data_IF_465271763725
#
_entry.id   IF_465271763725
#
_cell.length_a   1.000
_cell.length_b   1.000
_cell.length_c   1.000
_cell.angle_alpha   90.00
_cell.angle_beta   90.00
_cell.angle_gamma   90.00
#
_symmetry.space_group_name_H-M   'P 1'
#
loop_
_entity.id
_entity.type
_entity.pdbx_description
1 polymer ?
#
# COMPACT_ATOMS: atom_id res chain seq x y z
N UNK A 1 -13.36 -9.87 3.38
CA UNK A 1 -11.94 -9.83 2.67
C UNK A 1 -12.63 -8.18 1.97
N UNK A 2 -11.65 -7.56 2.37
CA UNK A 2 -12.03 -6.58 1.07
C UNK A 2 -12.03 -6.44 -0.30
N UNK A 3 -12.75 -5.74 -1.10
CA UNK A 3 -12.09 -5.98 -2.63
C UNK A 3 -11.15 -5.60 -2.85
N UNK A 4 -10.84 -5.94 -4.03
CA UNK A 4 -9.02 -5.71 -4.73
C UNK A 4 -8.83 -4.05 -5.48
N UNK A 5 -10.66 -3.27 -5.64
CA UNK A 5 -10.46 -2.22 -6.58
C UNK A 5 -10.38 -1.40 -5.08
N UNK A 6 -10.81 -1.63 -3.71
CA UNK A 6 -11.15 -1.12 -2.56
C UNK A 6 -9.46 -1.29 -1.77
N UNK A 7 -8.49 -1.95 -1.57
CA UNK A 7 -7.67 -2.11 -1.62
C UNK A 7 -6.71 -1.17 -2.43
N UNK A 8 -6.79 -1.21 -3.59
CA UNK A 8 -5.80 -0.68 -4.67
C UNK A 8 -6.56 1.32 -4.36
N UNK A 9 -7.37 1.37 -4.12
CA UNK A 9 -8.13 3.15 -3.79
C UNK A 9 -7.36 3.47 -2.27
N UNK A 10 -7.08 2.63 -1.72
CA UNK A 10 -6.72 2.62 0.02
C UNK A 10 -4.67 2.61 -0.14
N UNK A 11 -4.78 2.00 -0.95
CA UNK A 11 -3.30 1.67 -0.89
C UNK A 11 -2.46 3.49 -1.63
N UNK A 12 -3.48 3.83 -2.47
CA UNK A 12 -3.28 5.12 -3.75
C UNK A 12 -3.34 6.28 -2.36
N UNK A 13 -4.67 6.01 -1.87
CA UNK A 13 -5.19 7.10 -1.00
C UNK A 13 -3.50 7.43 0.00
N UNK A 14 -3.18 6.22 0.38
CA UNK A 14 -2.33 5.99 1.68
C UNK A 14 -0.57 6.04 1.32
N UNK A 15 -0.48 6.26 -0.20
CA UNK A 15 0.88 6.60 -0.95
C UNK A 15 0.98 8.05 -0.76
N UNK A 16 -0.18 9.08 -1.82
CA UNK A 16 -0.35 10.30 -1.95
C UNK A 16 -0.62 11.43 -1.09
N UNK A 17 -0.79 10.13 0.19
CA UNK A 17 -0.95 11.09 1.56
C UNK A 17 0.81 11.33 2.10
N UNK A 18 1.45 9.78 2.29
CA UNK A 18 2.63 10.05 2.71
C UNK A 18 3.28 10.96 1.35
N UNK A 19 3.49 10.72 0.45
CA UNK A 19 4.32 11.74 -0.87
C UNK A 19 3.66 13.10 -1.03
N UNK A 20 2.62 13.52 -0.41
CA UNK A 20 2.15 14.69 -0.39
C UNK A 20 1.41 15.06 -2.22
N UNK A 21 1.56 14.34 -2.40
CA UNK A 21 1.78 14.20 -4.14
C UNK A 21 0.40 12.90 -4.69
N UNK A 22 -1.12 13.77 -4.81
CA UNK A 22 -2.00 12.89 -5.62
C UNK A 22 -1.88 13.21 -7.27
N UNK A 23 -0.71 13.53 -7.56
CA UNK A 23 -0.50 13.17 -9.38
C UNK A 23 0.36 11.81 -9.20
N UNK A 24 0.58 11.41 -7.81
CA UNK A 24 1.58 10.07 -8.03
C UNK A 24 0.75 8.93 -8.60
N UNK A 25 0.72 8.62 -9.73
CA UNK A 25 0.14 7.34 -9.90
C UNK A 25 0.85 6.26 -10.15
N UNK A 26 1.11 5.13 -8.89
CA UNK A 26 1.61 4.21 -9.43
C UNK A 26 0.71 3.08 -10.03
N UNK A 27 1.18 2.28 -10.64
CA UNK A 27 0.81 1.03 -11.29
C UNK A 27 0.51 0.01 -10.49
N UNK A 28 -0.30 -0.53 -10.52
CA UNK A 28 -0.41 -1.91 -9.81
C UNK A 28 0.68 -2.50 -9.41
N UNK A 29 1.65 -2.69 -10.69
CA UNK A 29 2.76 -3.67 -10.62
C UNK A 29 3.90 -3.06 -10.13
N UNK A 30 4.03 -2.12 -10.47
CA UNK A 30 4.84 -0.41 -10.11
C UNK A 30 5.81 -0.62 -8.57
N UNK A 31 7.09 -0.29 -9.10
CA UNK A 31 7.73 -0.66 -7.39
C UNK A 31 7.93 0.84 -6.79
N UNK A 32 7.51 0.52 -5.23
CA UNK A 32 7.65 1.38 -4.85
C UNK A 32 9.05 2.29 -4.59
N UNK A 33 10.27 1.80 -4.69
CA UNK A 33 11.84 2.07 -4.38
C UNK A 33 11.76 3.18 -6.28
N UNK A 34 11.21 2.70 -7.12
CA UNK A 34 11.16 3.39 -8.63
C UNK A 34 10.42 5.24 -7.93
N UNK A 35 9.47 5.53 -7.28
CA UNK A 35 9.03 6.50 -6.43
C UNK A 35 9.33 6.82 -5.38
N UNK A 36 10.62 6.94 -4.97
CA UNK A 36 11.40 7.17 -3.96
C UNK A 36 10.93 6.76 -2.70
N UNK A 37 9.53 5.57 -2.43
CA UNK A 37 9.17 5.50 -1.52
C UNK A 37 9.92 4.81 -0.49
N UNK A 38 10.48 5.03 0.50
CA UNK A 38 11.68 4.18 1.54
C UNK A 38 10.73 3.13 2.43
N UNK A 39 11.56 2.75 2.97
CA UNK A 39 11.14 1.97 4.39
C UNK A 39 10.18 2.56 5.26
N UNK A 40 10.52 3.77 5.72
CA UNK A 40 9.42 4.64 6.53
C UNK A 40 8.20 4.68 5.57
N UNK A 41 8.47 5.48 4.66
CA UNK A 41 6.68 5.71 3.76
C UNK A 41 5.96 4.52 3.80
N UNK A 42 6.61 3.13 3.77
CA UNK A 42 5.95 2.14 3.69
C UNK A 42 5.31 1.71 5.04
N UNK A 43 6.12 1.55 5.37
CA UNK A 43 5.19 1.57 7.15
C UNK A 43 4.35 2.68 7.18
N UNK A 44 4.07 3.75 6.87
CA UNK A 44 3.27 4.74 6.83
C UNK A 44 2.05 4.17 5.96
N UNK A 45 2.40 3.86 4.95
CA UNK A 45 1.30 3.61 3.93
C UNK A 45 0.75 2.41 4.40
N UNK A 46 1.71 1.13 4.87
CA UNK A 46 1.05 -0.07 5.48
C UNK A 46 -0.31 0.26 6.49
N UNK A 47 0.91 1.03 7.39
CA UNK A 47 -0.22 1.40 8.87
C UNK A 47 -1.54 1.89 8.65
N UNK A 48 -1.83 3.02 7.26
CA UNK A 48 -2.94 3.84 6.61
C UNK A 48 -3.92 3.11 6.55
N UNK A 49 -3.21 1.78 5.47
CA UNK A 49 -4.03 0.86 4.63
C UNK A 49 -4.65 0.02 6.05
N UNK A 50 -3.94 -0.52 6.77
CA UNK A 50 -4.68 -1.24 7.88
C UNK A 50 -5.63 -0.23 8.51
N UNK A 51 -5.95 0.76 8.87
CA UNK A 51 -6.72 2.00 9.59
C UNK A 51 -7.75 2.17 8.28
N UNK A 52 -7.34 2.01 7.11
CA UNK A 52 -8.44 2.47 6.28
C UNK A 52 -9.56 1.15 6.14
N UNK A 53 -8.79 0.21 5.63
CA UNK A 53 -9.80 -1.37 5.59
C UNK A 53 -9.81 -2.05 6.60
N UNK A 54 -9.35 -1.38 8.32
CA UNK A 54 -10.11 -2.20 9.31
C UNK A 54 -9.00 -3.60 9.42
N UNK A 55 -8.33 -3.98 8.63
CA UNK A 55 -7.37 -4.91 8.98
C UNK A 55 -5.90 -5.09 9.62
N UNK A 56 -5.38 -5.99 9.94
CA UNK A 56 -4.01 -5.57 10.54
C UNK A 56 -3.49 -6.68 9.90
N UNK A 57 -2.05 -6.34 9.26
CA UNK A 57 -1.39 -6.61 8.58
C UNK A 57 0.40 -6.87 9.26
N UNK A 58 -0.13 -7.25 11.19
CA UNK A 58 1.15 -7.30 12.21
C UNK A 58 2.28 -8.71 11.68
N UNK A 59 2.06 -9.40 10.47
CA UNK A 59 2.91 -10.55 10.16
C UNK A 59 3.54 -10.17 9.00
N UNK A 60 2.91 -9.24 8.18
CA UNK A 60 4.20 -8.96 7.13
C UNK A 60 5.10 -7.49 6.81
N UNK A 61 6.08 -7.82 6.38
CA UNK A 61 6.94 -7.14 6.05
C UNK A 61 6.63 -5.77 5.20
N UNK A 62 6.80 -4.94 5.83
CA UNK A 62 6.43 -3.36 4.60
C UNK A 62 7.58 -3.34 3.89
N UNK A 63 8.74 -3.95 3.60
CA UNK A 63 9.91 -4.21 2.07
C UNK A 63 9.31 -5.40 1.37
N UNK A 64 8.22 -6.53 1.80
CA UNK A 64 7.65 -7.85 1.11
C UNK A 64 6.18 -7.36 -0.15
N UNK A 65 6.12 -5.78 0.90
CA UNK A 65 4.84 -5.36 0.17
C UNK A 65 5.28 -3.77 -0.74
N UNK A 66 6.22 -4.05 -1.71
CA UNK A 66 6.87 -3.28 -2.14
C UNK A 66 5.91 -2.94 -3.95
N UNK A 67 4.70 -3.08 -3.89
CA UNK A 67 4.19 -2.62 -5.11
C UNK A 67 2.70 -2.95 -4.31
N UNK A 68 1.43 -2.31 -5.26
CA UNK A 68 0.25 -1.72 -5.06
C UNK A 68 -0.16 -3.84 -5.03
N UNK A 69 0.06 -3.76 -5.96
CA UNK A 69 -0.82 -5.79 -6.36
C UNK A 69 -0.19 -6.76 -5.17
N UNK A 70 1.54 -6.30 -4.65
CA UNK A 70 1.45 -7.05 -3.51
C UNK A 70 0.29 -6.70 -2.21
N UNK A 71 0.41 -5.40 -1.92
CA UNK A 71 -0.82 -5.27 -0.97
C UNK A 71 -2.22 -6.40 -1.34
N UNK A 72 -2.48 -6.14 -2.58
CA UNK A 72 -3.77 -6.97 -3.09
C UNK A 72 -4.21 -8.62 -2.68
N UNK A 73 -2.82 -9.07 -3.22
CA UNK A 73 -2.77 -10.30 -2.99
C UNK A 73 -2.71 -10.80 -1.78
N UNK A 74 -1.66 -10.18 -0.89
CA UNK A 74 -1.47 -10.57 -0.04
C UNK A 74 -2.99 -10.12 1.06
N UNK A 75 -3.66 -9.34 0.77
CA UNK A 75 -4.54 -9.04 1.64
C UNK A 75 -6.06 -10.27 0.91
N UNK A 76 -6.10 -9.96 -0.09
CA UNK A 76 -6.81 -11.21 -0.65
C UNK A 76 -6.80 -12.32 -0.28
N UNK A 77 -5.82 -13.14 -0.25
CA UNK A 77 -4.90 -14.65 0.21
C UNK A 77 -4.79 -14.82 1.85
N UNK A 78 -4.62 -13.60 2.61
CA UNK A 78 -5.06 -13.96 4.09
C UNK A 78 -6.28 -14.67 4.34
#
# INVERSE_FOLDING_TARGET
MPAPEEIETAVRASIAQVKADDSLQLGLEDNFDDYDIDSLDRMSIMLQVEQQLGISLEDEDPNNLSSIQKYIDHITNM
#
